data_IF_074647024832
#
_entry.id   IF_074647024832
#
_cell.length_a   1.000
_cell.length_b   1.000
_cell.length_c   1.000
_cell.angle_alpha   90.00
_cell.angle_beta   90.00
_cell.angle_gamma   90.00
#
_symmetry.space_group_name_H-M   'P 1'
#
loop_
_entity.id
_entity.type
_entity.pdbx_description
1 polymer ?
#
# COMPACT_ATOMS: atom_id res chain seq x y z
N UNK A 1 22.38 -9.73 -17.77
CA UNK A 1 20.35 -9.57 -18.05
C UNK A 1 19.79 -10.03 -16.90
N UNK A 2 18.95 -9.02 -15.61
CA UNK A 2 18.97 -8.97 -14.51
C UNK A 2 17.86 -9.33 -15.14
N UNK A 3 17.22 -10.82 -14.41
CA UNK A 3 15.96 -11.38 -14.05
C UNK A 3 14.74 -10.60 -13.36
N UNK A 4 14.35 -9.52 -13.75
CA UNK A 4 12.91 -8.74 -13.27
C UNK A 4 11.60 -9.75 -13.33
N UNK A 5 11.35 -9.82 -12.75
CA UNK A 5 9.70 -10.94 -12.62
C UNK A 5 9.07 -9.80 -11.98
N UNK A 6 8.00 -9.05 -12.78
CA UNK A 6 6.90 -8.60 -11.87
C UNK A 6 5.40 -9.42 -11.88
N UNK A 7 5.70 -9.98 -10.44
CA UNK A 7 4.59 -10.33 -9.89
C UNK A 7 3.70 -9.74 -9.65
N UNK A 8 3.76 -8.61 -9.18
CA UNK A 8 2.98 -7.53 -8.31
C UNK A 8 1.95 -6.56 -9.48
N UNK A 9 1.36 -6.40 -9.04
CA UNK A 9 -0.18 -5.28 -10.05
C UNK A 9 0.88 -3.88 -9.59
N UNK A 10 0.63 -2.57 -10.49
CA UNK A 10 1.00 -1.78 -10.02
C UNK A 10 -0.54 -0.81 -10.43
N UNK A 11 -0.77 -0.16 -9.22
CA UNK A 11 -1.68 0.32 -9.19
C UNK A 11 -1.82 2.19 -8.73
N UNK A 12 -2.40 2.86 -9.16
CA UNK A 12 -2.22 4.06 -8.95
C UNK A 12 -3.98 4.34 -8.37
N UNK A 13 -4.27 5.05 -7.06
CA UNK A 13 -4.98 4.64 -6.18
C UNK A 13 -4.85 6.38 -5.93
N UNK A 14 -6.38 6.96 -5.72
CA UNK A 14 -6.39 8.09 -5.56
C UNK A 14 -6.83 7.92 -3.66
N UNK A 15 -5.82 8.67 -2.94
CA UNK A 15 -6.19 9.13 -1.33
C UNK A 15 -6.52 10.42 -0.79
N UNK A 16 -7.04 10.22 0.39
CA UNK A 16 -7.32 11.58 1.16
C UNK A 16 -6.25 11.63 1.61
N UNK A 17 -6.23 14.10 1.93
CA UNK A 17 -4.43 14.05 1.87
C UNK A 17 -4.00 13.52 3.10
N UNK A 18 -5.48 13.12 4.22
CA UNK A 18 -4.89 12.76 5.53
C UNK A 18 -4.55 11.23 5.52
N UNK A 19 -4.52 10.61 4.62
CA UNK A 19 -3.53 9.49 4.85
C UNK A 19 -2.55 9.36 3.44
N UNK A 20 -2.45 10.16 2.95
CA UNK A 20 -1.20 10.53 2.10
C UNK A 20 -0.12 10.31 2.99
N UNK A 21 0.02 11.24 3.99
CA UNK A 21 1.29 11.57 4.85
C UNK A 21 1.65 10.19 5.81
N UNK A 22 0.95 9.44 5.67
CA UNK A 22 0.69 8.01 6.66
C UNK A 22 1.83 6.89 5.88
N UNK A 23 1.45 7.06 4.48
CA UNK A 23 1.95 5.73 3.65
C UNK A 23 3.55 6.11 3.19
N UNK A 24 4.38 5.70 3.19
CA UNK A 24 5.85 5.96 3.07
C UNK A 24 6.34 5.15 2.09
N UNK A 25 7.04 5.46 1.27
CA UNK A 25 7.85 4.74 -0.02
C UNK A 25 8.73 3.54 0.64
N UNK A 26 8.79 2.36 0.47
CA UNK A 26 9.16 1.12 1.34
C UNK A 26 8.02 0.21 2.42
N UNK A 27 7.38 1.12 2.36
CA UNK A 27 6.22 0.53 3.34
C UNK A 27 5.46 -1.08 2.16
N UNK A 28 5.55 -2.36 3.26
CA UNK A 28 4.80 -3.26 2.48
C UNK A 28 3.88 -3.70 3.65
N UNK A 29 2.34 -4.05 3.26
CA UNK A 29 1.50 -4.03 3.81
C UNK A 29 0.43 -4.58 2.73
N UNK A 30 -1.06 -4.77 3.65
CA UNK A 30 -2.53 -4.86 2.76
C UNK A 30 -3.29 -3.67 2.25
N UNK A 31 -3.10 -3.78 0.95
CA UNK A 31 -4.29 -2.75 0.53
C UNK A 31 -5.55 -2.83 0.06
N UNK A 32 -6.97 -2.33 0.48
CA UNK A 32 -8.38 -2.86 0.65
C UNK A 32 -8.99 -1.34 -0.51
N UNK A 33 -8.81 -1.79 -1.62
CA UNK A 33 -9.70 -0.92 -2.69
C UNK A 33 -10.88 -1.45 -3.32
N UNK A 34 -11.30 -0.98 -4.16
CA UNK A 34 -12.67 -0.73 -4.68
C UNK A 34 -12.81 -0.20 -6.05
N UNK A 35 -12.09 -0.70 -7.25
CA UNK A 35 -12.12 -0.45 -8.61
C UNK A 35 -10.62 0.91 -8.56
N UNK A 36 -10.98 1.90 -8.39
CA UNK A 36 -9.73 2.94 -8.29
C UNK A 36 -9.66 3.75 -6.90
N UNK A 37 -10.69 3.54 -6.03
CA UNK A 37 -10.94 4.06 -4.74
C UNK A 37 -10.32 3.19 -3.71
N UNK A 38 -9.66 3.99 -3.30
CA UNK A 38 -8.69 3.57 -1.89
C UNK A 38 -9.77 3.05 -0.70
N UNK A 39 -9.55 2.29 0.49
CA UNK A 39 -10.23 2.09 1.20
C UNK A 39 -9.30 2.21 2.23
N UNK A 40 -8.27 1.34 2.75
CA UNK A 40 -7.67 1.54 3.40
C UNK A 40 -6.01 0.82 3.07
N UNK A 41 -5.10 0.89 4.20
CA UNK A 41 -3.81 0.15 4.07
C UNK A 41 -3.22 -0.06 5.49
N UNK A 42 -3.08 -1.74 5.46
CA UNK A 42 -2.68 -1.88 7.06
C UNK A 42 -0.93 -2.11 6.84
N UNK A 43 -0.28 -1.25 7.59
CA UNK A 43 1.33 -1.78 7.43
C UNK A 43 1.44 -2.72 7.90
N UNK A 44 2.47 -4.02 7.31
CA UNK A 44 3.04 -4.97 8.30
C UNK A 44 4.14 -4.95 9.03
N UNK A 45 3.87 -5.21 10.42
CA UNK A 45 4.84 -5.12 11.36
C UNK A 45 4.70 -3.91 12.46
N UNK A 46 3.12 -3.01 12.10
CA UNK A 46 2.84 -2.45 13.31
C UNK A 46 2.26 -3.51 14.17
N UNK A 47 3.20 -3.26 15.41
CA UNK A 47 2.80 -4.17 16.61
C UNK A 47 1.53 -3.98 17.14
N UNK A 48 0.54 -4.76 17.28
CA UNK A 48 -0.29 -4.04 18.24
C UNK A 48 0.15 -4.19 19.38
N UNK A 49 0.59 -3.39 20.64
CA UNK A 49 0.36 -3.46 21.29
C UNK A 49 -0.63 -4.15 22.29
N UNK A 50 -0.30 -5.24 22.64
CA UNK A 50 -1.22 -5.93 23.27
C UNK A 50 -0.94 -6.06 25.34
#
# INVERSE_FOLDING_TARGET
>A
MNNWNPQGVFAELQVESKVYGLIVEGDYGEITYQGTRFKDFRREGSKSFQ
#
